data_IF_592511709096
#
_entry.id   IF_592511709096
#
_cell.length_a   1.000
_cell.length_b   1.000
_cell.length_c   1.000
_cell.angle_alpha   90.00
_cell.angle_beta   90.00
_cell.angle_gamma   90.00
#
_symmetry.space_group_name_H-M   'P 1'
#
loop_
_entity.id
_entity.type
_entity.pdbx_description
1 polymer ?
#
# COMPACT_ATOMS: atom_id res chain seq x y z
N UNK A 1 -13.33 -24.38 -0.99
CA UNK A 1 -12.55 -23.52 -1.62
C UNK A 1 -11.54 -22.52 -0.77
N UNK A 2 -10.80 -23.19 -0.13
CA UNK A 2 -9.84 -22.03 0.81
C UNK A 2 -8.68 -21.47 0.03
N UNK A 3 -9.19 -20.09 -0.40
CA UNK A 3 -8.59 -18.65 -0.99
C UNK A 3 -7.35 -18.46 -0.27
N UNK A 4 -6.16 -19.59 0.11
CA UNK A 4 -4.86 -19.38 0.35
C UNK A 4 -4.08 -18.22 -0.44
N UNK A 5 -4.61 -16.67 0.44
CA UNK A 5 -3.91 -15.46 0.01
C UNK A 5 -2.36 -15.88 -0.22
N UNK A 6 -1.53 -16.17 -1.19
CA UNK A 6 -0.24 -16.69 -1.59
C UNK A 6 0.29 -15.06 -1.46
N UNK A 7 1.60 -15.75 -0.52
CA UNK A 7 2.55 -13.93 -0.01
C UNK A 7 2.86 -13.58 -1.70
N UNK A 8 2.64 -12.96 -2.46
CA UNK A 8 3.03 -12.52 -3.61
C UNK A 8 4.74 -11.43 -3.13
N UNK A 9 5.65 -12.32 -3.62
CA UNK A 9 6.34 -11.59 -3.09
C UNK A 9 7.31 -11.39 -4.46
N UNK A 10 7.71 -9.91 -5.15
CA UNK A 10 7.98 -9.55 -6.33
C UNK A 10 10.24 -10.08 -6.60
N UNK A 11 9.83 -10.09 -7.94
CA UNK A 11 11.46 -10.77 -7.55
C UNK A 11 12.31 -9.27 -8.03
N UNK A 12 13.54 -9.12 -7.20
CA UNK A 12 14.41 -7.95 -7.24
C UNK A 12 14.79 -8.14 -8.90
N UNK A 13 15.15 -6.92 -9.60
CA UNK A 13 15.65 -6.35 -10.76
C UNK A 13 16.91 -6.77 -10.53
N UNK A 14 18.13 -7.54 -11.06
CA UNK A 14 19.29 -7.42 -10.44
C UNK A 14 20.25 -7.20 -11.91
N UNK A 15 21.26 -6.51 -12.04
CA UNK A 15 21.54 -6.21 -13.42
C UNK A 15 22.61 -7.43 -13.77
N UNK A 16 22.19 -7.76 -15.19
CA UNK A 16 22.51 -9.28 -15.67
C UNK A 16 22.10 -10.63 -15.31
N UNK A 17 20.81 -10.50 -14.74
CA UNK A 17 20.26 -11.85 -14.22
C UNK A 17 18.75 -11.97 -15.26
N UNK A 18 18.50 -12.91 -15.79
CA UNK A 18 17.18 -13.04 -16.39
C UNK A 18 16.41 -13.43 -15.03
N UNK A 19 15.35 -12.55 -15.20
CA UNK A 19 14.19 -12.86 -14.33
C UNK A 19 13.25 -14.61 -14.48
N UNK A 20 12.73 -15.44 -13.92
CA UNK A 20 11.79 -16.13 -14.35
C UNK A 20 10.39 -15.49 -15.37
N UNK A 21 9.32 -15.92 -16.30
CA UNK A 21 8.58 -15.83 -16.96
C UNK A 21 7.09 -15.40 -16.28
N UNK A 22 7.38 -16.27 -14.73
CA UNK A 22 5.91 -16.75 -14.31
C UNK A 22 5.80 -15.67 -12.96
N UNK A 23 6.71 -15.08 -12.95
CA UNK A 23 7.14 -13.97 -11.22
C UNK A 23 6.98 -12.64 -11.90
N UNK A 24 6.63 -11.99 -10.96
CA UNK A 24 6.67 -10.60 -10.87
C UNK A 24 8.16 -10.03 -10.65
N UNK A 25 8.40 -8.92 -11.15
CA UNK A 25 9.55 -8.43 -11.28
C UNK A 25 9.19 -6.95 -10.87
N UNK A 26 9.94 -6.42 -10.21
CA UNK A 26 9.44 -5.09 -9.71
C UNK A 26 10.61 -4.54 -10.80
N UNK A 27 9.93 -3.12 -11.27
CA UNK A 27 10.37 -2.76 -12.63
C UNK A 27 10.65 -0.95 -11.98
N UNK A 28 10.00 -0.57 -11.23
CA UNK A 28 10.29 0.71 -10.18
C UNK A 28 9.77 0.79 -8.92
N UNK A 29 10.30 1.93 -7.93
CA UNK A 29 10.07 1.35 -6.12
C UNK A 29 8.85 0.63 -5.96
N UNK A 30 7.65 0.77 -6.42
CA UNK A 30 6.28 0.11 -6.24
C UNK A 30 5.62 -0.76 -8.03
N UNK A 31 6.43 -0.42 -9.10
CA UNK A 31 5.56 -1.08 -9.76
C UNK A 31 6.35 -2.23 -10.84
N UNK A 32 5.02 -2.91 -11.10
CA UNK A 32 5.78 -4.58 -11.30
C UNK A 32 5.33 -4.83 -12.68
N UNK A 33 6.16 -5.73 -13.27
CA UNK A 33 5.85 -6.47 -14.24
C UNK A 33 5.78 -8.08 -14.33
N UNK A 34 5.45 -8.68 -14.99
CA UNK A 34 4.99 -10.30 -14.90
C UNK A 34 3.65 -10.43 -15.18
N UNK A 35 3.33 -11.51 -15.09
CA UNK A 35 1.72 -12.22 -15.32
C UNK A 35 0.89 -11.52 -14.39
N UNK A 36 -0.55 -11.09 -15.31
CA UNK A 36 -1.36 -9.95 -14.50
C UNK A 36 -2.39 -10.23 -13.55
N UNK A 37 -2.68 -12.28 -13.28
CA UNK A 37 -3.27 -12.24 -11.97
C UNK A 37 -2.18 -12.19 -10.62
N UNK A 38 -0.96 -11.98 -10.43
CA UNK A 38 -0.02 -11.81 -9.37
C UNK A 38 0.12 -10.08 -9.57
N UNK A 39 -0.05 -9.59 -10.55
CA UNK A 39 0.26 -8.13 -10.65
C UNK A 39 -0.94 -7.54 -10.25
N UNK A 40 -2.23 -7.82 -10.32
CA UNK A 40 -3.84 -7.90 -9.45
C UNK A 40 -3.55 -8.20 -8.01
N UNK A 41 -3.06 -9.18 -7.90
CA UNK A 41 -2.89 -9.52 -6.34
C UNK A 41 -2.19 -8.40 -5.56
N UNK A 42 -0.41 -8.65 -6.04
CA UNK A 42 0.23 -7.57 -5.56
C UNK A 42 -0.08 -5.74 -5.73
N UNK A 43 -1.06 -5.27 -6.74
CA UNK A 43 -1.27 -4.12 -6.78
C UNK A 43 -2.25 -3.98 -5.42
N UNK A 44 -3.51 -4.97 -5.39
CA UNK A 44 -4.26 -4.53 -4.19
C UNK A 44 -3.69 -4.94 -2.89
N UNK A 45 -2.92 -5.89 -2.32
CA UNK A 45 -2.02 -5.85 -1.03
C UNK A 45 -0.98 -5.17 -1.10
N UNK A 46 0.11 -5.22 -1.41
CA UNK A 46 1.07 -4.70 -1.38
C UNK A 46 1.80 -3.17 -1.37
N UNK A 47 1.46 -2.57 -2.82
CA UNK A 47 1.47 -0.94 -3.62
C UNK A 47 0.63 -0.77 -3.16
N UNK A 48 -0.62 -0.85 -2.18
CA UNK A 48 -1.84 -0.24 -1.53
C UNK A 48 -0.99 -0.20 0.14
N UNK A 49 -0.87 -1.07 0.50
CA UNK A 49 0.07 -0.58 1.42
C UNK A 49 0.87 0.20 1.65
N UNK A 50 1.91 -0.06 0.51
CA UNK A 50 3.06 1.23 0.36
C UNK A 50 2.57 2.82 0.46
N UNK A 51 2.35 2.74 -0.69
CA UNK A 51 1.44 4.01 -0.52
C UNK A 51 0.90 4.25 0.35
N UNK A 52 0.13 3.77 1.05
CA UNK A 52 -0.60 4.12 1.95
C UNK A 52 0.29 4.92 3.34
N UNK A 53 1.19 4.03 3.75
CA UNK A 53 2.61 4.46 4.27
C UNK A 53 3.49 5.62 4.11
N UNK A 54 3.80 5.53 2.89
CA UNK A 54 4.08 6.73 1.87
C UNK A 54 3.59 8.24 2.35
N UNK A 55 2.22 8.08 1.91
CA UNK A 55 1.19 9.21 2.29
C UNK A 55 1.35 9.45 3.73
N UNK A 56 1.29 8.63 4.93
CA UNK A 56 1.15 9.07 6.29
C UNK A 56 2.15 9.62 6.33
N UNK A 57 3.33 8.97 6.07
CA UNK A 57 4.70 9.42 6.51
C UNK A 57 5.11 10.67 6.03
N UNK A 58 4.45 11.33 4.41
CA UNK A 58 4.85 12.39 4.03
C UNK A 58 3.62 13.56 4.45
N UNK A 59 2.61 13.14 4.96
CA UNK A 59 1.58 14.26 5.07
C UNK A 59 0.90 14.58 6.38
N UNK A 60 1.29 13.02 7.21
CA UNK A 60 1.01 13.34 8.66
C UNK A 60 1.96 13.98 9.64
N UNK A 61 3.33 13.97 9.28
CA UNK A 61 4.42 14.21 9.92
C UNK A 61 5.06 13.25 10.15
N UNK A 62 4.29 12.12 10.56
CA UNK A 62 4.89 10.41 10.75
C UNK A 62 6.34 10.51 11.58
N UNK A 63 7.65 11.18 10.80
CA UNK A 63 8.55 11.16 10.78
C UNK A 63 9.12 11.83 11.76
N UNK A 64 8.05 12.65 12.61
CA UNK A 64 8.42 13.37 14.22
C UNK A 64 7.79 12.52 15.24
N UNK A 65 6.65 11.50 14.68
CA UNK A 65 6.20 10.26 16.13
C UNK A 65 7.98 9.39 16.23
N UNK A 66 8.10 8.77 17.68
CA UNK A 66 8.97 7.65 17.68
C UNK A 66 8.23 6.63 17.98
N UNK A 67 8.24 5.69 16.92
CA UNK A 67 7.80 4.59 16.84
C UNK A 67 8.54 3.43 17.78
N UNK A 68 8.87 3.80 19.11
CA UNK A 68 9.11 3.34 20.78
C UNK A 68 8.00 2.50 20.95
N UNK A 69 8.18 1.28 21.41
CA UNK A 69 7.44 0.79 22.40
C UNK A 69 5.70 0.47 21.14
N UNK A 70 5.26 -1.22 21.67
CA UNK A 70 4.40 -1.82 21.02
C UNK A 70 2.59 -0.74 20.93
N UNK A 71 2.59 -0.53 22.02
CA UNK A 71 1.48 0.70 22.13
C UNK A 71 1.32 1.63 21.47
N UNK A 72 2.06 2.75 21.67
CA UNK A 72 2.75 3.49 20.80
C UNK A 72 2.45 3.44 19.21
N UNK A 73 2.79 2.30 18.70
CA UNK A 73 2.74 2.09 17.24
C UNK A 73 1.90 1.71 17.14
N UNK A 74 0.48 1.18 17.62
CA UNK A 74 -0.35 0.72 17.84
C UNK A 74 -1.69 1.64 17.95
N UNK A 75 -1.39 2.69 18.23
CA UNK A 75 -2.45 3.99 18.33
C UNK A 75 -1.96 4.53 17.77
N UNK A 76 -0.63 4.80 16.87
CA UNK A 76 -0.78 5.35 15.32
C UNK A 76 -1.17 4.69 14.45
N UNK A 77 -0.80 3.12 14.02
CA UNK A 77 -1.70 2.42 13.29
C UNK A 77 -3.34 2.51 13.24
N UNK A 78 -3.76 2.64 14.37
CA UNK A 78 -5.53 2.55 14.70
C UNK A 78 -5.13 4.15 14.11
N UNK A 79 -5.08 5.07 14.43
CA UNK A 79 -5.24 6.45 13.39
C UNK A 79 -4.99 6.43 12.74
N UNK A 80 -4.57 6.30 11.40
CA UNK A 80 -3.79 6.05 10.05
C UNK A 80 -5.25 5.34 9.66
N UNK A 81 -5.84 4.16 10.33
CA UNK A 81 -6.89 3.60 9.89
C UNK A 81 -7.95 3.81 10.18
N UNK A 82 -8.82 5.03 10.99
CA UNK A 82 -9.40 6.02 11.06
C UNK A 82 -9.77 6.85 9.81
N UNK A 83 -8.32 7.79 9.83
CA UNK A 83 -8.41 8.71 9.00
C UNK A 83 -8.10 7.98 7.50
N UNK A 84 -8.41 7.56 6.94
CA UNK A 84 -8.21 6.32 5.80
C UNK A 84 -9.61 6.07 5.75
N UNK A 85 -10.09 5.72 6.80
CA UNK A 85 -11.99 5.08 6.76
C UNK A 85 -12.39 6.16 6.24
N UNK A 86 -12.30 7.29 7.04
CA UNK A 86 -12.98 8.77 7.12
C UNK A 86 -12.94 9.34 5.72
N UNK A 87 -11.49 9.31 5.09
CA UNK A 87 -11.67 9.59 3.15
C UNK A 87 -12.29 8.59 2.96
N UNK A 88 -12.44 7.23 2.74
CA UNK A 88 -13.10 6.75 1.68
C UNK A 88 -14.72 6.79 1.84
N UNK A 89 -15.10 6.99 3.08
CA UNK A 89 -16.28 7.22 3.68
C UNK A 89 -17.02 8.52 3.04
N UNK A 90 -15.90 9.75 3.11
CA UNK A 90 -15.88 10.88 2.84
C UNK A 90 -16.52 10.98 1.17
N UNK A 91 -15.67 10.12 0.41
CA UNK A 91 -15.53 10.19 -1.03
C UNK A 91 -16.88 9.61 -1.60
N UNK A 92 -17.36 8.57 -0.86
CA UNK A 92 -18.41 7.73 -1.09
C UNK A 92 -19.49 8.73 -0.85
N UNK A 93 -19.93 9.68 0.56
CA UNK A 93 -20.74 10.44 0.49
C UNK A 93 -20.56 11.69 -0.39
N UNK A 94 -19.93 11.81 -0.90
CA UNK A 94 -20.01 13.33 -1.84
C UNK A 94 -19.92 12.65 -3.30
N UNK A 95 -20.19 11.42 -3.55
CA UNK A 95 -20.20 11.00 -4.46
C UNK A 95 -18.58 10.64 -5.77
N UNK A 96 -17.64 10.94 -5.48
CA UNK A 96 -16.54 10.95 -5.94
C UNK A 96 -15.03 9.72 -5.30
N UNK A 97 -16.05 8.82 -5.95
CA UNK A 97 -14.98 7.48 -5.15
C UNK A 97 -13.04 7.52 -5.93
N UNK A 98 -12.81 8.46 -6.94
CA UNK A 98 -11.35 8.24 -7.28
C UNK A 98 -10.97 9.08 -5.99
N UNK A 99 -11.35 9.63 -5.27
CA UNK A 99 -10.73 10.20 -3.54
C UNK A 99 -10.47 9.19 -2.53
N UNK A 100 -11.20 7.98 -3.05
CA UNK A 100 -10.66 6.74 -1.95
C UNK A 100 -9.35 7.13 -1.58
N UNK A 101 -8.83 7.00 -0.69
CA UNK A 101 -7.67 7.00 -0.30
C UNK A 101 -6.37 8.14 -0.19
N UNK A 102 -7.42 9.37 -0.58
CA UNK A 102 -6.47 10.48 -0.86
C UNK A 102 -6.76 11.69 0.61
N UNK A 103 -5.94 11.52 1.30
CA UNK A 103 -6.11 11.96 3.00
C UNK A 103 -5.55 13.90 2.33
N UNK A 104 -5.55 14.19 1.77
CA UNK A 104 -5.34 16.01 1.19
C UNK A 104 -6.02 15.82 0.13
N UNK A 105 -6.96 15.46 -0.07
CA UNK A 105 -8.23 16.33 -1.01
C UNK A 105 -9.29 16.26 0.65
N UNK A 106 -9.15 15.74 1.44
CA UNK A 106 -10.25 16.11 2.91
C UNK A 106 -9.31 16.74 4.28
N UNK A 107 -7.97 16.96 4.05
CA UNK A 107 -6.85 17.51 4.91
C UNK A 107 -6.86 19.24 4.17
#
# INVERSE_FOLDING_TARGET
EEKKIEHVIPYRRLKGRENPPDVLTIKDRIDVEGPEYLRCIYKRLRAMSESLNGRVKTRLAYSRFTWQGLDNASIHVAIIFCIVYAAVIAAYRIGRPEFRYSIAHFA
#
